data_IF_284514920896
#
_entry.id   IF_284514920896
#
_cell.length_a   1.000
_cell.length_b   1.000
_cell.length_c   1.000
_cell.angle_alpha   90.00
_cell.angle_beta   90.00
_cell.angle_gamma   90.00
#
_symmetry.space_group_name_H-M   'P 1'
#
loop_
_entity.id
_entity.type
_entity.pdbx_description
1 polymer ?
#
# COMPACT_ATOMS: atom_id res chain seq x y z
N UNK A 1 40.20 8.51 -22.43
CA UNK A 1 40.81 8.34 -21.18
C UNK A 1 39.35 8.70 -20.05
N UNK A 2 38.79 7.49 -19.16
CA UNK A 2 37.91 7.96 -18.31
C UNK A 2 38.99 8.62 -17.06
N UNK A 3 37.91 9.44 -17.05
CA UNK A 3 38.81 10.23 -15.55
C UNK A 3 38.59 9.45 -14.58
N UNK A 4 39.51 9.35 -13.78
CA UNK A 4 39.18 8.84 -12.13
C UNK A 4 38.38 9.76 -11.42
N UNK A 5 37.21 9.42 -10.97
CA UNK A 5 36.60 10.02 -10.38
C UNK A 5 36.73 10.03 -8.82
N UNK A 6 37.21 11.16 -8.83
CA UNK A 6 38.02 12.00 -7.40
C UNK A 6 36.72 12.31 -6.20
N UNK A 7 36.60 11.03 -5.47
CA UNK A 7 35.80 11.15 -3.99
C UNK A 7 35.80 12.15 -3.30
N UNK A 8 34.68 12.48 -3.96
CA UNK A 8 34.57 14.15 -3.21
C UNK A 8 33.91 13.86 -2.17
N UNK A 9 34.76 14.43 -0.81
CA UNK A 9 34.01 14.14 0.17
C UNK A 9 32.69 14.85 0.69
N UNK A 10 32.02 14.66 -0.26
CA UNK A 10 30.44 15.56 -0.05
C UNK A 10 29.64 14.11 -0.50
N UNK A 11 30.63 12.80 -1.43
CA UNK A 11 29.84 12.09 -1.62
C UNK A 11 30.11 10.79 -0.77
N UNK A 12 31.02 11.23 0.42
CA UNK A 12 31.30 10.05 1.21
C UNK A 12 30.67 10.10 2.45
N UNK A 13 30.21 11.56 2.41
CA UNK A 13 28.77 11.99 3.56
C UNK A 13 27.89 10.88 3.21
N UNK A 14 27.12 11.59 2.00
CA UNK A 14 25.77 11.08 1.56
C UNK A 14 25.74 9.62 1.46
N UNK A 15 27.10 9.32 1.08
CA UNK A 15 26.73 7.66 1.23
C UNK A 15 26.79 7.28 2.97
N UNK A 16 27.80 7.50 3.68
CA UNK A 16 27.19 7.05 5.31
C UNK A 16 26.11 7.89 5.71
N UNK A 17 25.98 8.89 5.66
CA UNK A 17 24.22 9.03 6.11
C UNK A 17 23.25 7.97 5.39
N UNK A 18 22.92 7.82 4.81
CA UNK A 18 22.45 6.61 4.05
C UNK A 18 22.52 5.21 4.42
N UNK A 19 23.36 4.96 4.79
CA UNK A 19 24.02 3.83 5.53
C UNK A 19 23.20 3.93 6.27
N UNK A 20 23.82 4.74 7.16
CA UNK A 20 23.06 4.77 8.77
C UNK A 20 21.09 4.59 8.80
N UNK A 21 20.64 5.23 8.00
CA UNK A 21 19.22 5.49 7.50
C UNK A 21 18.68 3.67 7.71
N UNK A 22 19.65 3.11 6.06
CA UNK A 22 19.09 2.09 5.79
C UNK A 22 19.22 1.08 7.10
N UNK A 23 20.73 0.84 8.12
CA UNK A 23 20.88 0.37 9.30
C UNK A 23 19.35 0.44 10.37
N UNK A 24 19.08 1.95 10.43
CA UNK A 24 17.75 2.07 11.20
C UNK A 24 16.55 1.57 10.53
N UNK A 25 16.04 1.38 9.54
CA UNK A 25 14.87 1.03 8.62
C UNK A 25 15.47 -1.02 8.79
N UNK A 26 16.25 -1.44 8.73
CA UNK A 26 16.30 -2.71 8.98
C UNK A 26 15.90 -3.15 10.32
N UNK A 27 16.37 -2.65 11.51
CA UNK A 27 16.43 -2.78 12.64
C UNK A 27 14.83 -2.48 13.30
N UNK A 28 14.51 -0.90 12.46
CA UNK A 28 12.50 -1.21 13.19
C UNK A 28 12.10 -2.71 11.83
N UNK A 29 12.22 -2.86 10.83
CA UNK A 29 11.48 -4.24 10.48
C UNK A 29 11.89 -5.46 10.84
N UNK A 30 12.89 -5.85 11.52
CA UNK A 30 13.25 -6.75 12.39
C UNK A 30 12.88 -6.79 13.73
N UNK A 31 12.20 -5.46 14.18
CA UNK A 31 11.63 -5.18 15.51
C UNK A 31 12.76 -5.95 16.80
N UNK A 32 13.93 -4.95 16.50
CA UNK A 32 15.34 -5.10 17.22
C UNK A 32 14.91 -4.34 18.26
N UNK A 33 15.63 -4.72 19.21
CA UNK A 33 15.47 -3.33 20.76
C UNK A 33 16.32 -1.99 20.27
N UNK A 34 15.60 -0.96 20.29
CA UNK A 34 16.55 0.41 20.45
C UNK A 34 15.98 0.69 18.91
N UNK A 35 15.23 0.24 17.72
CA UNK A 35 15.34 0.44 16.76
C UNK A 35 14.60 1.42 16.38
N UNK A 36 13.66 2.24 17.33
CA UNK A 36 13.09 3.49 17.15
C UNK A 36 14.04 4.69 17.30
N UNK A 37 15.02 4.44 18.17
CA UNK A 37 15.88 5.28 18.74
C UNK A 37 16.85 5.49 17.37
N UNK A 38 17.61 4.50 16.67
CA UNK A 38 18.47 4.31 15.59
C UNK A 38 17.46 4.85 14.48
N UNK A 39 16.34 4.67 14.52
CA UNK A 39 15.85 5.36 13.13
C UNK A 39 15.78 6.71 13.39
N UNK A 40 15.30 7.36 14.56
CA UNK A 40 15.57 8.89 14.53
C UNK A 40 16.35 9.43 14.17
N UNK A 41 17.79 8.74 14.68
CA UNK A 41 18.70 9.58 15.03
C UNK A 41 19.24 8.88 13.11
N UNK A 42 19.24 8.09 12.68
CA UNK A 42 19.21 7.98 10.82
C UNK A 42 18.32 9.11 10.33
N UNK A 43 17.17 9.65 10.71
CA UNK A 43 16.47 9.97 9.88
C UNK A 43 16.91 11.98 10.52
N UNK A 44 17.48 12.02 11.30
CA UNK A 44 17.68 13.46 11.77
C UNK A 44 19.24 13.75 11.01
N UNK A 45 19.91 12.75 10.52
CA UNK A 45 21.67 12.43 10.09
C UNK A 45 21.42 13.19 8.42
N UNK A 46 20.36 12.35 7.83
CA UNK A 46 19.80 12.65 6.70
C UNK A 46 19.26 13.62 6.32
N UNK A 47 18.22 14.42 7.47
CA UNK A 47 17.81 15.98 7.44
C UNK A 47 19.28 16.91 7.41
N UNK A 48 20.15 16.73 7.80
CA UNK A 48 21.28 17.63 7.73
C UNK A 48 22.19 17.77 6.72
N UNK A 49 22.10 16.33 6.50
CA UNK A 49 22.82 16.02 4.90
C UNK A 49 22.33 16.63 3.91
N UNK A 50 20.89 16.21 3.55
CA UNK A 50 20.16 17.04 2.43
C UNK A 50 20.15 18.87 2.43
N UNK A 51 20.00 19.16 3.95
CA UNK A 51 19.53 20.42 4.20
C UNK A 51 21.23 21.17 3.49
N UNK A 52 22.46 20.25 4.40
CA UNK A 52 24.12 20.95 3.60
C UNK A 52 23.80 20.73 1.83
N UNK A 53 23.06 19.45 1.37
CA UNK A 53 22.93 19.80 0.17
C UNK A 53 22.50 20.56 -0.84
N UNK A 54 21.45 21.25 -0.21
CA UNK A 54 20.98 22.13 -0.59
C UNK A 54 22.00 23.75 -0.90
N UNK A 55 22.61 23.78 -0.08
CA UNK A 55 23.75 25.28 -0.69
C UNK A 55 24.67 24.74 -1.02
N UNK A 56 25.21 23.29 -1.58
CA UNK A 56 26.04 23.21 -2.68
C UNK A 56 25.53 23.56 -4.05
N UNK A 57 26.52 24.40 -4.71
CA UNK A 57 26.45 24.60 -6.42
C UNK A 57 26.22 23.17 -6.88
N UNK A 58 25.18 22.84 -7.37
CA UNK A 58 24.95 21.86 -8.35
C UNK A 58 25.93 22.06 -9.34
N UNK A 59 27.02 21.39 -9.55
CA UNK A 59 27.88 21.47 -10.53
C UNK A 59 27.46 21.33 -11.77
N UNK A 60 27.35 22.31 -12.78
CA UNK A 60 26.71 22.22 -13.86
C UNK A 60 27.43 20.96 -14.97
N UNK A 61 26.15 20.35 -15.37
CA UNK A 61 26.63 19.04 -16.56
C UNK A 61 27.22 19.16 -17.03
N UNK A 62 28.01 17.67 -17.58
CA UNK A 62 28.84 18.14 -18.38
C UNK A 62 28.75 18.75 -19.69
N UNK A 63 29.14 19.50 -20.26
CA UNK A 63 28.89 20.42 -21.87
C UNK A 63 28.68 19.74 -22.59
N UNK A 64 28.04 18.82 -23.28
CA UNK A 64 27.89 18.55 -24.33
C UNK A 64 27.25 18.71 -26.06
N UNK A 65 27.42 20.20 -25.61
CA UNK A 65 27.62 20.82 -26.74
C UNK A 65 29.52 20.95 -27.45
N UNK A 66 30.11 19.97 -26.75
CA UNK A 66 31.75 19.57 -26.67
C UNK A 66 31.41 18.68 -28.51
N UNK A 67 30.22 18.14 -28.28
CA UNK A 67 29.63 16.12 -28.71
C UNK A 67 28.58 16.55 -29.56
N UNK A 68 28.16 17.27 -30.00
CA UNK A 68 26.93 17.61 -30.56
C UNK A 68 26.44 19.83 -30.77
N UNK A 69 27.29 19.71 -31.40
CA UNK A 69 26.89 20.84 -31.81
C UNK A 69 25.59 21.81 -32.54
N UNK A 70 24.96 20.84 -33.36
CA UNK A 70 23.08 20.56 -33.46
C UNK A 70 22.31 21.58 -32.54
N UNK A 71 22.45 21.13 -31.06
CA UNK A 71 22.00 21.77 -29.92
C UNK A 71 22.19 22.90 -29.22
N UNK A 72 23.45 23.75 -30.10
CA UNK A 72 23.73 25.02 -29.46
C UNK A 72 22.90 26.26 -30.44
N UNK A 73 22.26 25.85 -31.50
CA UNK A 73 21.60 26.83 -32.38
C UNK A 73 20.25 26.68 -31.71
N UNK A 74 19.52 26.70 -30.81
CA UNK A 74 17.95 26.35 -30.01
C UNK A 74 17.29 27.84 -29.82
N UNK A 75 18.46 28.94 -29.56
CA UNK A 75 17.95 30.58 -28.90
C UNK A 75 18.01 31.51 -29.74
N UNK A 76 17.15 31.70 -30.71
CA UNK A 76 17.03 33.32 -31.16
C UNK A 76 15.81 33.13 -32.27
N UNK A 77 14.95 34.27 -32.28
CA UNK A 77 14.66 35.11 -33.28
C UNK A 77 13.70 34.45 -34.23
N UNK A 78 12.10 34.72 -33.98
CA UNK A 78 11.00 35.41 -34.61
C UNK A 78 11.73 36.01 -36.25
N UNK A 79 10.60 35.34 -36.79
CA UNK A 79 10.19 36.76 -38.22
C UNK A 79 9.57 35.54 -38.91
N UNK A 80 8.73 35.58 -40.07
CA UNK A 80 7.80 35.85 -41.10
C UNK A 80 8.44 35.86 -42.38
N UNK A 81 7.51 34.99 -43.16
CA UNK A 81 6.89 34.85 -44.22
C UNK A 81 6.08 34.27 -45.42
N UNK A 82 5.00 34.14 -45.49
CA UNK A 82 4.39 33.43 -46.32
C UNK A 82 4.81 33.08 -47.93
N UNK A 83 4.48 31.79 -48.41
CA UNK A 83 3.43 31.69 -49.29
C UNK A 83 3.67 30.24 -49.83
N UNK A 84 2.33 29.80 -50.01
CA UNK A 84 1.48 28.71 -50.72
C UNK A 84 1.25 28.54 -52.18
N UNK A 85 0.90 28.05 -52.82
CA UNK A 85 1.10 26.42 -53.00
C UNK A 85 1.21 26.05 -54.64
N UNK A 86 2.08 25.32 -54.76
CA UNK A 86 1.83 24.31 -56.05
C UNK A 86 2.10 22.82 -56.10
N UNK A 87 1.76 21.96 -56.12
CA UNK A 87 2.55 20.37 -56.65
C UNK A 87 2.70 19.58 -55.27
N UNK A 88 2.35 19.49 -54.02
CA UNK A 88 2.69 19.16 -53.20
C UNK A 88 2.46 17.46 -53.77
N UNK A 89 2.39 16.81 -54.66
CA UNK A 89 2.17 15.56 -55.27
C UNK A 89 3.78 15.49 -56.05
N UNK A 90 4.25 16.04 -56.66
CA UNK A 90 5.25 16.02 -57.70
C UNK A 90 6.64 16.52 -57.13
N UNK A 91 6.27 17.67 -56.09
CA UNK A 91 7.86 17.86 -55.15
C UNK A 91 7.69 16.83 -54.16
N UNK A 92 6.87 16.46 -53.68
CA UNK A 92 7.01 14.94 -52.77
C UNK A 92 7.62 13.98 -53.33
N UNK A 93 7.49 13.45 -54.49
CA UNK A 93 7.87 12.27 -55.03
C UNK A 93 9.11 12.72 -55.37
N UNK A 94 9.51 13.78 -55.91
CA UNK A 94 10.97 14.50 -56.31
C UNK A 94 12.05 14.65 -54.89
N UNK A 95 11.10 14.99 -54.23
CA UNK A 95 12.19 14.96 -52.71
C UNK A 95 12.64 13.67 -52.56
N UNK A 96 11.51 12.57 -52.74
CA UNK A 96 11.87 11.44 -51.89
C UNK A 96 12.80 10.87 -53.14
N UNK A 97 12.35 10.94 -54.06
CA UNK A 97 13.39 10.64 -55.47
C UNK A 97 15.13 11.50 -55.01
N UNK A 98 15.41 12.40 -54.71
CA UNK A 98 16.50 13.19 -54.16
C UNK A 98 16.90 12.90 -52.73
N UNK A 99 16.18 12.51 -52.03
CA UNK A 99 16.03 12.31 -50.63
C UNK A 99 16.85 11.06 -50.81
N UNK A 100 16.28 9.84 -51.59
CA UNK A 100 16.59 8.52 -51.70
C UNK A 100 17.86 8.35 -53.09
N UNK A 101 18.11 9.20 -53.64
CA UNK A 101 19.08 9.25 -54.10
C UNK A 101 20.44 9.90 -53.86
N UNK A 102 20.16 11.20 -52.88
CA UNK A 102 21.39 11.92 -52.18
C UNK A 102 21.69 11.63 -50.81
N UNK A 103 20.61 10.42 -50.07
CA UNK A 103 21.45 10.00 -48.94
C UNK A 103 21.92 8.67 -48.72
N UNK A 104 22.41 8.40 -50.05
CA UNK A 104 22.63 6.89 -50.45
C UNK A 104 21.71 5.97 -49.82
N UNK A 105 20.45 5.61 -49.88
CA UNK A 105 20.01 4.42 -49.16
C UNK A 105 20.35 3.09 -49.42
N UNK A 106 21.76 2.87 -49.20
CA UNK A 106 22.25 1.55 -49.54
C UNK A 106 21.44 0.74 -49.19
N UNK A 107 21.26 -0.38 -49.70
CA UNK A 107 21.08 -1.86 -49.60
C UNK A 107 21.04 -2.34 -47.86
N UNK A 108 22.04 -1.88 -47.44
CA UNK A 108 22.32 -2.13 -46.20
C UNK A 108 21.45 -1.17 -45.05
N UNK A 109 21.05 0.39 -45.46
CA UNK A 109 20.18 1.10 -44.63
C UNK A 109 18.70 0.49 -44.51
N UNK A 110 17.97 0.01 -45.70
CA UNK A 110 16.61 -0.81 -45.99
C UNK A 110 16.84 -1.75 -45.16
N UNK A 111 18.33 -2.79 -45.16
CA UNK A 111 18.10 -3.82 -44.23
C UNK A 111 17.83 -3.32 -43.02
N UNK A 112 18.95 -2.73 -42.58
CA UNK A 112 18.86 -2.51 -41.03
C UNK A 112 17.69 -1.51 -40.39
N UNK A 113 16.64 -0.53 -41.38
CA UNK A 113 15.53 -0.39 -41.35
C UNK A 113 14.63 -1.40 -40.81
N UNK A 114 14.61 -2.46 -42.14
CA UNK A 114 13.81 -3.72 -41.63
C UNK A 114 14.49 -4.38 -40.21
N UNK A 115 15.22 -4.48 -40.12
CA UNK A 115 16.18 -5.35 -38.77
C UNK A 115 15.47 -4.38 -37.78
N UNK A 116 15.22 -3.04 -37.72
CA UNK A 116 15.01 -2.16 -36.40
C UNK A 116 13.46 -2.24 -36.26
N UNK A 117 12.51 -2.75 -37.48
CA UNK A 117 11.21 -2.81 -37.50
C UNK A 117 10.81 -4.10 -36.70
N UNK A 118 11.76 -5.13 -37.27
CA UNK A 118 11.37 -6.53 -37.15
C UNK A 118 11.77 -6.09 -35.22
N UNK A 119 12.67 -5.83 -34.84
CA UNK A 119 13.44 -5.57 -33.23
C UNK A 119 12.25 -4.94 -32.57
N UNK A 120 11.65 -4.24 -32.88
CA UNK A 120 10.28 -3.40 -32.10
C UNK A 120 9.44 -4.27 -32.21
N UNK A 121 8.84 -4.96 -33.42
CA UNK A 121 7.82 -5.99 -33.19
C UNK A 121 7.71 -6.99 -32.47
N UNK A 122 9.33 -7.34 -32.39
CA UNK A 122 9.91 -8.62 -30.82
C UNK A 122 9.64 -7.98 -29.41
N UNK A 123 10.13 -6.85 -29.53
CA UNK A 123 10.02 -5.71 -28.25
C UNK A 123 8.89 -5.64 -27.65
N UNK A 124 7.85 -4.99 -28.53
CA UNK A 124 6.15 -5.08 -28.42
C UNK A 124 5.69 -6.38 -27.99
N UNK A 125 5.88 -7.15 -28.81
CA UNK A 125 5.33 -8.71 -28.44
C UNK A 125 5.84 -9.09 -26.78
N UNK A 126 7.06 -9.01 -26.63
CA UNK A 126 7.88 -9.12 -25.26
C UNK A 126 6.89 -8.26 -24.11
N UNK A 127 6.67 -6.86 -24.43
CA UNK A 127 5.45 -6.25 -23.55
C UNK A 127 4.45 -6.29 -23.31
N UNK A 128 3.52 -7.30 -24.31
CA UNK A 128 2.59 -7.90 -23.80
C UNK A 128 2.09 -8.74 -22.62
N UNK A 129 3.02 -9.20 -22.46
CA UNK A 129 3.24 -10.51 -21.14
C UNK A 129 3.42 -9.36 -19.95
N UNK A 130 4.57 -8.52 -19.60
CA UNK A 130 4.96 -7.80 -19.23
C UNK A 130 3.35 -6.79 -18.41
N UNK A 131 2.27 -6.56 -19.46
CA UNK A 131 1.33 -5.99 -18.85
C UNK A 131 -0.02 -6.95 -17.85
N UNK A 132 0.11 -8.15 -18.43
CA UNK A 132 0.03 -8.89 -17.66
C UNK A 132 0.21 -9.17 -16.40
N UNK A 133 1.67 -9.35 -16.22
CA UNK A 133 2.28 -9.46 -15.43
C UNK A 133 1.71 -8.42 -14.02
N UNK A 134 1.78 -6.95 -14.72
CA UNK A 134 1.90 -5.76 -13.98
C UNK A 134 0.16 -5.99 -13.32
N UNK A 135 -0.62 -6.39 -14.09
CA UNK A 135 -2.03 -6.48 -14.12
C UNK A 135 -2.23 -7.57 -13.03
N UNK A 136 -1.46 -8.94 -12.71
CA UNK A 136 -1.33 -9.74 -11.92
C UNK A 136 -0.74 -9.27 -10.47
N UNK A 137 0.25 -8.47 -10.41
CA UNK A 137 0.54 -8.09 -9.33
C UNK A 137 -0.22 -6.76 -8.61
N UNK A 138 -1.17 -5.73 -9.39
CA UNK A 138 -1.92 -5.56 -8.75
C UNK A 138 -3.01 -5.72 -7.88
N UNK A 139 -3.75 -7.19 -8.77
CA UNK A 139 -4.84 -8.19 -8.26
C UNK A 139 -3.95 -8.62 -7.21
N UNK A 140 -2.98 -9.28 -6.96
CA UNK A 140 -2.48 -9.66 -5.80
C UNK A 140 -2.31 -8.39 -4.80
N UNK A 141 -1.90 -7.14 -4.87
CA UNK A 141 -1.83 -6.48 -3.92
C UNK A 141 -3.54 -6.03 -3.34
N UNK A 142 -4.88 -6.08 -4.18
CA UNK A 142 -6.03 -6.09 -3.73
C UNK A 142 -6.30 -7.00 -2.83
N UNK A 143 -5.88 -8.13 -3.54
CA UNK A 143 -6.38 -9.96 -3.15
C UNK A 143 -6.04 -9.79 -1.47
N UNK A 144 -4.71 -9.49 -1.35
CA UNK A 144 -3.97 -8.71 -0.12
C UNK A 144 -4.37 -8.13 1.08
N UNK A 145 -4.88 -6.97 0.49
CA UNK A 145 -5.82 -5.89 0.89
C UNK A 145 -6.89 -6.48 1.77
N UNK A 146 -7.62 -7.13 0.65
CA UNK A 146 -9.07 -7.80 0.92
C UNK A 146 -8.75 -9.37 2.66
N UNK A 147 -7.72 -9.68 2.09
CA UNK A 147 -7.75 -10.59 2.88
C UNK A 147 -7.04 -10.16 4.37
N UNK A 148 -6.29 -9.27 4.60
CA UNK A 148 -5.94 -8.51 5.63
C UNK A 148 -7.22 -7.90 6.35
N UNK A 149 -8.18 -6.93 5.44
CA UNK A 149 -9.65 -6.74 5.76
C UNK A 149 -10.62 -7.88 6.53
N UNK A 150 -10.28 -8.87 5.84
CA UNK A 150 -11.15 -10.30 6.08
C UNK A 150 -10.59 -10.60 7.97
N UNK A 151 -9.26 -10.55 7.69
CA UNK A 151 -8.34 -11.32 9.00
C UNK A 151 -8.70 -9.94 10.62
N UNK A 152 -9.00 -9.11 10.15
CA UNK A 152 -8.80 -7.72 10.80
C UNK A 152 -10.61 -8.26 11.90
N UNK A 153 -11.90 -8.72 10.21
CA UNK A 153 -12.98 -9.11 10.82
C UNK A 153 -13.14 -9.87 12.11
N UNK A 154 -12.33 -11.16 11.46
CA UNK A 154 -12.27 -12.39 11.76
C UNK A 154 -11.71 -12.14 13.53
N UNK A 155 -10.42 -11.26 13.70
CA UNK A 155 -10.36 -10.84 15.39
C UNK A 155 -11.10 -10.07 15.73
N UNK A 156 -11.89 -9.15 15.24
CA UNK A 156 -12.98 -8.46 15.75
C UNK A 156 -14.44 -9.60 16.21
N UNK A 157 -14.69 -10.66 15.22
CA UNK A 157 -15.94 -11.60 15.88
C UNK A 157 -15.06 -12.50 16.84
N UNK A 158 -13.27 -12.85 16.82
CA UNK A 158 -13.17 -13.68 18.28
C UNK A 158 -13.54 -12.78 19.43
N UNK A 159 -12.98 -11.63 19.52
CA UNK A 159 -13.21 -10.24 20.45
C UNK A 159 -15.03 -10.73 20.83
N UNK A 160 -15.63 -10.61 20.53
CA UNK A 160 -17.39 -10.35 20.20
C UNK A 160 -17.70 -11.59 20.98
N UNK A 161 -16.74 -13.08 20.21
CA UNK A 161 -16.87 -14.23 20.73
C UNK A 161 -16.71 -14.63 22.10
N UNK A 162 -15.33 -13.82 22.53
CA UNK A 162 -14.84 -14.07 24.10
C UNK A 162 -15.93 -13.34 24.72
N UNK A 163 -16.38 -12.38 24.41
CA UNK A 163 -17.56 -11.13 25.03
C UNK A 163 -18.41 -11.81 25.28
N UNK A 164 -19.00 -12.32 24.44
CA UNK A 164 -20.35 -13.37 24.29
C UNK A 164 -20.61 -14.75 25.27
N UNK A 165 -19.22 -14.87 25.80
CA UNK A 165 -19.10 -16.12 26.45
C UNK A 165 -19.14 -16.04 27.82
N UNK A 166 -18.10 -14.67 27.78
CA UNK A 166 -18.35 -14.31 29.20
C UNK A 166 -19.44 -13.66 29.62
N UNK A 167 -19.96 -13.19 28.72
CA UNK A 167 -21.45 -12.74 29.49
C UNK A 167 -22.68 -13.41 29.64
N UNK A 168 -22.46 -14.72 28.52
CA UNK A 168 -23.26 -16.12 28.78
C UNK A 168 -23.05 -16.64 30.06
N UNK A 169 -21.75 -16.78 30.39
CA UNK A 169 -21.00 -17.43 31.97
C UNK A 169 -22.01 -16.71 32.79
N UNK A 170 -21.86 -15.10 33.08
CA UNK A 170 -22.49 -14.48 33.84
C UNK A 170 -23.69 -14.55 34.11
N UNK A 171 -24.70 -14.78 32.94
CA UNK A 171 -25.85 -14.71 32.77
C UNK A 171 -26.58 -16.58 33.35
N UNK A 172 -25.95 -17.25 33.14
CA UNK A 172 -25.73 -18.62 33.44
C UNK A 172 -25.98 -18.57 35.30
N UNK A 173 -24.77 -17.97 35.95
CA UNK A 173 -24.60 -18.11 37.05
C UNK A 173 -26.04 -16.81 37.94
N UNK A 174 -26.32 -16.19 36.80
CA UNK A 174 -27.49 -15.04 37.97
C UNK A 174 -29.12 -15.98 37.46
N UNK A 175 -28.92 -16.82 36.45
CA UNK A 175 -30.07 -17.37 36.35
C UNK A 175 -30.02 -18.58 37.89
N UNK A 176 -29.23 -19.19 37.96
CA UNK A 176 -29.01 -19.84 38.82
C UNK A 176 -28.92 -19.47 40.15
N UNK A 177 -28.68 -18.88 40.65
CA UNK A 177 -29.04 -17.83 41.69
C UNK A 177 -30.04 -17.65 41.45
N UNK A 178 -30.86 -16.72 40.86
CA UNK A 178 -32.67 -16.69 40.67
C UNK A 178 -33.51 -18.03 40.84
N UNK A 179 -33.07 -18.63 40.23
CA UNK A 179 -34.35 -20.38 40.60
C UNK A 179 -33.75 -20.93 42.18
N UNK A 180 -32.79 -20.50 42.28
CA UNK A 180 -32.50 -20.53 43.96
C UNK A 180 -33.47 -20.25 44.77
N UNK A 181 -33.45 -18.59 44.86
CA UNK A 181 -34.09 -17.59 45.09
C UNK A 181 -35.63 -17.57 45.28
N UNK A 182 -35.83 -18.29 43.82
CA UNK A 182 -37.44 -18.66 43.56
C UNK A 182 -37.73 -19.66 44.10
N UNK A 183 -36.90 -20.90 44.09
CA UNK A 183 -37.05 -21.90 44.98
C UNK A 183 -37.61 -21.99 46.51
N UNK A 184 -36.99 -20.64 47.29
CA UNK A 184 -36.79 -20.56 48.81
C UNK A 184 -38.19 -19.62 48.75
N UNK A 185 -38.59 -18.92 47.89
CA UNK A 185 -39.76 -18.26 48.14
C UNK A 185 -40.96 -19.18 47.74
N UNK A 186 -40.82 -20.02 47.12
CA UNK A 186 -42.05 -21.09 46.76
C UNK A 186 -41.77 -22.25 47.91
N UNK A 187 -40.91 -22.38 48.58
CA UNK A 187 -41.07 -23.05 49.60
C UNK A 187 -41.77 -22.25 50.74
N UNK A 188 -41.14 -20.82 50.98
CA UNK A 188 -41.74 -20.39 51.89
C UNK A 188 -43.31 -20.09 52.03
N UNK A 189 -43.84 -19.61 50.62
CA UNK A 189 -45.28 -20.01 50.26
C UNK A 189 -45.77 -21.03 50.39
N UNK A 190 -45.49 -22.69 50.06
CA UNK A 190 -46.00 -23.38 50.56
C UNK A 190 -46.07 -23.70 51.87
N UNK A 191 -45.10 -23.17 52.78
CA UNK A 191 -45.13 -23.12 54.38
C UNK A 191 -46.45 -22.45 54.79
N UNK A 192 -46.00 -21.61 53.97
CA UNK A 192 -47.28 -20.53 54.95
C UNK A 192 -49.28 -20.51 53.99
N UNK A 193 -48.71 -21.51 52.90
CA UNK A 193 -50.24 -22.31 52.92
C UNK A 193 -50.37 -23.22 53.66
N UNK A 194 -49.92 -24.10 53.79
CA UNK A 194 -49.99 -25.08 54.87
C UNK A 194 -50.54 -24.65 56.50
N UNK A 195 -49.44 -23.81 56.57
CA UNK A 195 -49.75 -22.65 57.80
C UNK A 195 -51.70 -22.31 57.66
N UNK A 196 -52.16 -21.97 56.83
CA UNK A 196 -53.10 -21.25 57.14
C UNK A 196 -53.95 -22.23 56.56
N UNK A 197 -53.85 -23.39 56.15
CA UNK A 197 -54.52 -24.45 55.65
C UNK A 197 -54.86 -25.51 57.22
N UNK A 198 -53.84 -25.08 57.60
CA UNK A 198 -53.82 -26.26 58.80
C UNK A 198 -54.76 -24.76 60.16
N UNK A 199 -54.56 -23.73 60.17
CA UNK A 199 -55.40 -22.48 61.04
C UNK A 199 -57.05 -22.90 60.56
N UNK A 200 -56.95 -22.66 59.58
CA UNK A 200 -58.53 -23.41 59.02
C UNK A 200 -59.47 -24.65 59.16
N UNK A 201 -58.35 -25.51 59.02
CA UNK A 201 -58.68 -26.91 59.29
C UNK A 201 -59.05 -27.03 60.69
N UNK A 202 -58.32 -26.39 61.45
CA UNK A 202 -58.43 -26.08 63.24
C UNK A 202 -59.75 -25.58 63.37
N UNK A 203 -60.01 -24.16 62.65
CA UNK A 203 -60.96 -23.23 62.95
C UNK A 203 -62.03 -24.13 62.52
N UNK A 204 -62.28 -25.10 61.89
CA UNK A 204 -63.79 -25.99 60.97
C UNK A 204 -63.61 -27.07 61.86
N UNK A 205 -62.60 -27.48 62.65
CA UNK A 205 -62.63 -28.45 63.98
C UNK A 205 -63.26 -27.63 65.17
N UNK A 206 -63.03 -26.69 65.50
CA UNK A 206 -63.21 -26.27 66.03
C UNK A 206 -64.56 -25.44 66.36
N UNK A 207 -65.27 -25.21 64.96
CA UNK A 207 -66.50 -25.03 64.50
C UNK A 207 -67.79 -26.02 64.24
N UNK A 208 -67.11 -27.28 64.10
CA UNK A 208 -68.38 -28.39 64.21
C UNK A 208 -68.15 -29.05 65.58
N UNK A 209 -69.69 -28.61 66.01
CA UNK A 209 -69.99 -29.56 67.33
C UNK A 209 -70.13 -31.08 67.39
N UNK A 210 -68.83 -31.47 68.65
CA UNK A 210 -68.99 -32.89 68.84
C UNK A 210 -70.79 -33.14 68.99
N UNK A 211 -71.40 -33.85 67.89
CA UNK A 211 -72.37 -34.56 67.55
C UNK A 211 -72.46 -36.32 69.16
N UNK A 212 -72.93 -35.59 70.08
CA UNK A 212 -73.12 -37.45 70.66
C UNK A 212 -74.19 -38.54 70.52
#
# INVERSE_FOLDING_TARGET
>A
MAQQGKMTITNMVYGLGAAIVILGALFKIQHWPYASLILTIGMIVEALVFTYSAFERQQSELDWSLVYPELAGGQTANKKKKDEPKDAQGILSKKLDELLKEAQIDGELMASLGQSIKSFEETAKNMSPTVDSINATKKYGEELSLAAAQMESLNSLYKVQLESVNRQASVNEEAVENATKLKEQMQSLASSLSSLNGVYGGMLTAMTPKAN
#
